data_IF_177460285820
#
_entry.id   IF_177460285820
#
_cell.length_a   1.000
_cell.length_b   1.000
_cell.length_c   1.000
_cell.angle_alpha   90.00
_cell.angle_beta   90.00
_cell.angle_gamma   90.00
#
_symmetry.space_group_name_H-M   'P 1'
#
loop_
_entity.id
_entity.type
_entity.pdbx_description
1 polymer ?
#
# COMPACT_ATOMS: atom_id res chain seq x y z
N UNK A 1 12.34 30.26 61.49
CA UNK A 1 13.38 30.34 60.22
C UNK A 1 12.99 29.19 59.16
N UNK A 2 11.92 28.83 59.00
CA UNK A 2 12.07 27.64 57.67
C UNK A 2 12.59 28.05 56.53
N UNK A 3 13.32 26.99 56.11
CA UNK A 3 14.26 27.31 54.85
C UNK A 3 13.49 27.62 53.47
N UNK A 4 13.37 28.21 52.38
CA UNK A 4 12.24 28.02 51.42
C UNK A 4 13.35 26.81 50.27
N UNK A 5 13.81 26.47 50.54
CA UNK A 5 14.84 25.25 49.69
C UNK A 5 13.61 24.09 49.05
N UNK A 6 12.72 23.21 50.48
CA UNK A 6 12.43 22.53 49.75
C UNK A 6 10.58 22.75 48.83
N UNK A 7 10.69 23.79 48.84
CA UNK A 7 9.26 24.50 47.57
C UNK A 7 9.60 23.75 46.27
N UNK A 8 10.94 24.43 45.86
CA UNK A 8 11.56 24.06 44.44
C UNK A 8 12.02 22.76 44.08
N UNK A 9 12.40 21.93 44.80
CA UNK A 9 12.28 20.27 44.40
C UNK A 9 11.04 19.94 44.04
N UNK A 10 10.41 19.97 44.74
CA UNK A 10 8.53 19.65 44.45
C UNK A 10 7.96 19.75 43.18
N UNK A 11 8.08 20.86 42.37
CA UNK A 11 8.10 21.08 41.17
C UNK A 11 8.21 20.65 39.76
N UNK A 12 9.63 20.49 39.61
CA UNK A 12 9.98 19.51 38.77
C UNK A 12 9.62 18.10 38.75
N UNK A 13 9.14 17.49 40.10
CA UNK A 13 8.65 15.88 40.51
C UNK A 13 7.29 16.38 39.78
N UNK A 14 6.45 16.89 40.09
CA UNK A 14 4.63 17.62 40.09
C UNK A 14 4.79 17.83 38.29
N UNK A 15 6.06 18.11 38.05
CA UNK A 15 5.77 18.47 36.28
C UNK A 15 5.82 17.00 35.88
N UNK A 16 6.47 16.62 36.16
CA UNK A 16 7.62 15.05 35.74
C UNK A 16 6.50 14.12 35.72
N UNK A 17 5.90 14.33 36.93
CA UNK A 17 4.82 13.02 36.71
C UNK A 17 3.18 13.44 35.93
N UNK A 18 3.27 14.56 35.71
CA UNK A 18 2.12 14.95 35.04
C UNK A 18 2.46 14.99 33.64
N UNK A 19 3.40 14.75 32.82
CA UNK A 19 4.19 14.86 31.89
C UNK A 19 4.09 13.01 31.90
N UNK A 20 4.39 12.18 32.44
CA UNK A 20 4.32 11.27 32.61
C UNK A 20 2.28 11.04 32.25
N UNK A 21 1.77 11.08 33.26
CA UNK A 21 0.15 10.84 33.01
C UNK A 21 -0.23 11.40 31.77
N UNK A 22 -0.19 12.20 31.07
CA UNK A 22 -0.63 13.35 29.80
C UNK A 22 0.31 11.85 28.42
N UNK A 23 1.34 11.55 28.83
CA UNK A 23 1.57 10.63 27.63
C UNK A 23 1.15 9.27 27.61
N UNK A 24 1.18 8.69 29.02
CA UNK A 24 0.01 7.67 29.35
C UNK A 24 -1.26 7.65 28.95
N UNK A 25 -1.82 8.99 29.18
CA UNK A 25 -3.18 9.16 28.60
C UNK A 25 -3.33 9.07 26.89
N UNK A 26 -1.92 9.57 25.83
CA UNK A 26 -1.89 9.95 24.59
C UNK A 26 -2.09 8.79 23.80
N UNK A 27 -0.95 7.90 24.75
CA UNK A 27 -0.45 6.82 23.85
C UNK A 27 -1.99 5.51 23.41
N UNK A 28 -2.83 5.07 24.56
CA UNK A 28 -3.68 4.93 24.47
C UNK A 28 -5.12 5.56 23.24
N UNK A 29 -5.39 6.89 23.83
CA UNK A 29 -6.07 7.58 22.74
C UNK A 29 -5.75 8.17 21.55
N UNK A 30 -4.32 7.28 20.70
CA UNK A 30 -3.79 7.17 19.38
C UNK A 30 -3.72 6.00 19.30
N UNK A 31 -3.94 5.28 19.76
CA UNK A 31 -4.19 3.67 18.94
C UNK A 31 -5.86 3.80 19.16
N UNK A 32 -6.48 4.29 19.80
CA UNK A 32 -8.19 3.97 19.14
C UNK A 32 -8.39 5.40 18.58
N UNK A 33 -7.58 6.29 18.20
CA UNK A 33 -7.58 6.98 16.72
C UNK A 33 -6.76 6.83 15.28
N UNK A 34 -6.33 5.96 15.43
CA UNK A 34 -5.79 5.13 14.52
C UNK A 34 -6.32 4.05 14.08
N UNK A 35 -7.52 4.41 13.37
CA UNK A 35 -8.03 2.77 12.68
C UNK A 35 -7.46 2.28 11.55
N UNK A 36 -6.43 1.04 11.74
CA UNK A 36 -5.96 0.15 11.02
C UNK A 36 -7.14 -0.23 10.47
N UNK A 37 -8.16 0.58 9.57
CA UNK A 37 -9.26 0.12 8.58
C UNK A 37 -9.02 -0.61 7.39
N UNK A 38 -9.54 -1.94 8.52
CA UNK A 38 -9.75 -3.15 7.54
C UNK A 38 -10.82 -2.75 6.93
N UNK A 39 -10.85 -2.84 5.51
CA UNK A 39 -12.23 -2.07 5.05
C UNK A 39 -13.45 -3.02 4.97
N UNK A 40 -14.24 -2.47 5.52
CA UNK A 40 -15.86 -2.65 6.52
C UNK A 40 -16.34 -3.25 5.67
N UNK A 41 -16.51 -3.10 4.35
CA UNK A 41 -17.22 -3.96 2.93
C UNK A 41 -16.35 -4.43 2.14
N UNK A 42 -17.24 -4.82 0.94
CA UNK A 42 -16.64 -5.65 -0.04
C UNK A 42 -16.14 -4.23 -1.31
N UNK A 43 -17.11 -4.00 -1.11
CA UNK A 43 -17.04 -2.31 -1.82
C UNK A 43 -15.84 -1.45 -2.06
N UNK A 44 -15.67 -1.26 -0.32
CA UNK A 44 -14.43 -0.18 -0.05
C UNK A 44 -13.57 -1.39 -0.14
N UNK A 45 -12.88 -2.64 -0.37
CA UNK A 45 -12.11 -3.86 -0.63
C UNK A 45 -11.82 -3.58 -1.63
N UNK A 46 -13.05 -3.26 -2.97
CA UNK A 46 -12.42 -3.25 -4.69
C UNK A 46 -12.25 -1.83 -4.81
N UNK A 47 -12.48 -0.55 -4.18
CA UNK A 47 -12.04 0.83 -4.10
C UNK A 47 -10.60 0.90 -3.76
N UNK A 48 -10.37 0.20 -2.74
CA UNK A 48 -8.93 0.57 -2.22
C UNK A 48 -7.91 -0.40 -3.09
N UNK A 49 -8.51 -1.65 -3.77
CA UNK A 49 -7.32 -2.82 -4.34
C UNK A 49 -7.44 -1.96 -6.45
N UNK A 50 -8.54 -0.89 -6.50
CA UNK A 50 -8.67 -0.24 -7.41
C UNK A 50 -7.59 1.05 -7.26
N UNK A 51 -7.91 1.56 -6.33
CA UNK A 51 -6.79 2.80 -6.26
C UNK A 51 -5.43 2.45 -6.61
N UNK A 52 -5.03 1.42 -5.94
CA UNK A 52 -4.11 1.02 -5.60
C UNK A 52 -3.47 0.78 -7.15
N UNK A 53 -4.17 -0.03 -7.78
CA UNK A 53 -3.33 -0.34 -9.41
C UNK A 53 -3.73 0.65 -10.28
N UNK A 54 -4.83 1.50 -10.21
CA UNK A 54 -4.88 2.69 -11.08
C UNK A 54 -3.68 3.82 -10.52
N UNK A 55 -3.37 3.71 -9.56
CA UNK A 55 -1.66 4.81 -9.33
C UNK A 55 -0.58 4.04 -10.17
N UNK A 56 -0.45 2.57 -10.39
CA UNK A 56 0.94 2.13 -11.22
C UNK A 56 0.39 2.40 -12.79
N UNK A 57 -0.89 2.35 -13.37
CA UNK A 57 -1.45 2.42 -14.43
C UNK A 57 -1.17 3.99 -14.66
N UNK A 58 -1.46 4.98 -14.20
CA UNK A 58 -1.10 6.36 -14.38
C UNK A 58 0.12 6.40 -14.79
N UNK A 59 1.25 5.97 -14.22
CA UNK A 59 2.89 5.87 -14.63
C UNK A 59 3.07 5.44 -16.34
N UNK A 60 1.83 4.65 -16.61
CA UNK A 60 2.28 4.35 -18.05
C UNK A 60 1.43 5.61 -18.77
N UNK A 61 2.13 6.24 -19.97
CA UNK A 61 1.64 7.05 -20.63
C UNK A 61 0.39 6.77 -21.44
N UNK A 62 -0.57 7.40 -21.97
CA UNK A 62 -2.24 7.06 -21.84
C UNK A 62 -1.73 6.75 -23.39
N UNK A 63 -1.02 7.49 -24.20
CA UNK A 63 -0.99 7.42 -26.34
C UNK A 63 0.31 6.12 -25.99
N UNK A 64 0.59 5.22 -24.81
CA UNK A 64 1.36 3.93 -25.48
C UNK A 64 0.21 2.70 -24.77
N UNK A 65 -0.92 3.09 -24.11
CA UNK A 65 -1.94 2.15 -23.97
C UNK A 65 -2.63 1.33 -25.53
N UNK A 66 -2.41 0.23 -25.61
CA UNK A 66 -3.15 -0.49 -26.93
C UNK A 66 -4.49 -1.10 -26.50
N UNK A 67 -4.33 -1.75 -25.29
CA UNK A 67 -5.55 -1.95 -24.59
C UNK A 67 -5.80 -2.16 -22.99
N UNK A 68 -7.26 -2.03 -22.56
CA UNK A 68 -6.88 -1.90 -20.71
C UNK A 68 -8.22 -2.52 -20.23
N UNK A 69 -7.84 -3.93 -19.74
CA UNK A 69 -9.09 -4.78 -19.33
C UNK A 69 -8.83 -5.01 -17.68
N UNK A 70 -10.04 -4.62 -17.44
CA UNK A 70 -10.28 -5.33 -15.57
C UNK A 70 -10.98 -5.74 -15.34
N UNK A 71 -10.52 -7.03 -14.44
CA UNK A 71 -11.73 -8.05 -13.87
C UNK A 71 -11.46 -7.80 -12.26
N UNK A 72 -12.68 -7.91 -11.28
CA UNK A 72 -12.73 -8.36 -9.99
C UNK A 72 -13.30 -9.13 -9.95
N UNK A 73 -12.89 -10.43 -8.91
CA UNK A 73 -13.24 -11.42 -8.21
C UNK A 73 -13.15 -11.47 -6.74
N UNK A 74 -14.56 -11.80 -5.77
CA UNK A 74 -14.39 -12.13 -4.39
C UNK A 74 -13.91 -13.54 -4.01
N UNK A 75 -13.15 -13.60 -3.12
CA UNK A 75 -13.17 -14.59 -2.29
C UNK A 75 -13.29 -15.01 -0.87
N UNK A 76 -13.74 -16.37 -0.40
CA UNK A 76 -13.65 -16.38 1.10
C UNK A 76 -12.14 -16.05 1.28
N UNK A 77 -12.17 -15.78 2.98
CA UNK A 77 -11.28 -15.03 3.73
C UNK A 77 -10.61 -16.42 4.44
N UNK A 78 -9.63 -16.49 4.11
CA UNK A 78 -8.61 -18.06 4.78
C UNK A 78 -8.56 -17.72 6.44
N UNK A 79 -8.37 -16.51 6.74
CA UNK A 79 -7.95 -16.16 8.40
C UNK A 79 -9.08 -15.84 8.63
N UNK A 80 -10.57 -15.59 8.43
CA UNK A 80 -11.41 -14.92 9.12
C UNK A 80 -12.97 -15.06 8.46
N UNK A 81 -13.11 -16.32 9.50
CA UNK A 81 -14.94 -16.89 8.69
C UNK A 81 -15.67 -15.68 8.50
N UNK A 82 -16.54 -15.96 7.45
CA UNK A 82 -17.05 -14.96 6.72
C UNK A 82 -17.23 -13.78 6.56
N UNK A 83 -15.28 -13.54 6.39
CA UNK A 83 -14.72 -12.18 5.63
C UNK A 83 -15.01 -12.52 4.20
N UNK A 84 -14.43 -11.51 3.37
CA UNK A 84 -14.39 -11.98 2.31
C UNK A 84 -13.01 -10.90 1.90
N UNK A 85 -12.34 -11.34 0.72
CA UNK A 85 -10.80 -10.85 0.04
C UNK A 85 -11.44 -10.40 -1.20
N UNK A 86 -11.28 -9.18 -2.09
CA UNK A 86 -10.65 -8.93 -3.38
C UNK A 86 -10.42 -9.37 -3.96
N UNK A 87 -9.64 -9.37 -5.35
CA UNK A 87 -8.66 -9.73 -5.79
C UNK A 87 -9.21 -8.80 -7.54
N UNK A 88 -8.44 -8.14 -7.53
CA UNK A 88 -8.86 -7.66 -8.59
C UNK A 88 -7.47 -7.59 -9.79
N UNK A 89 -7.32 -8.23 -11.15
CA UNK A 89 -6.82 -8.19 -12.23
C UNK A 89 -6.68 -7.31 -13.62
N UNK A 90 -6.04 -6.73 -13.78
CA UNK A 90 -5.86 -5.40 -14.51
C UNK A 90 -5.07 -6.58 -16.01
N UNK A 91 -5.19 -6.15 -16.87
CA UNK A 91 -4.30 -6.34 -18.18
C UNK A 91 -3.75 -5.25 -18.84
N UNK A 92 -2.84 -4.29 -19.33
CA UNK A 92 -2.82 -3.34 -19.57
C UNK A 92 -2.04 -3.77 -20.86
N UNK A 93 -2.22 -3.87 -22.34
CA UNK A 93 -1.52 -4.07 -23.56
C UNK A 93 -0.47 -2.80 -23.96
N UNK A 94 0.91 -2.45 -23.68
CA UNK A 94 1.42 -0.91 -24.37
C UNK A 94 2.38 -1.63 -25.46
N UNK A 95 2.62 -0.54 -26.45
CA UNK A 95 3.14 -0.38 -27.33
C UNK A 95 4.07 -0.74 -27.20
N UNK A 96 5.22 -1.21 -28.47
CA UNK A 96 6.67 -1.75 -28.72
C UNK A 96 7.60 -0.50 -28.11
N UNK A 97 7.29 0.69 -28.14
CA UNK A 97 7.71 1.72 -27.93
C UNK A 97 7.48 2.14 -26.31
N UNK A 98 6.70 1.70 -25.75
CA UNK A 98 7.26 1.76 -24.37
C UNK A 98 8.63 1.19 -23.63
N UNK A 99 9.03 2.36 -22.92
CA UNK A 99 10.73 1.38 -22.13
C UNK A 99 9.99 0.45 -21.10
N UNK A 100 9.91 -0.55 -21.48
CA UNK A 100 9.84 -1.45 -20.29
C UNK A 100 10.95 -2.08 -19.21
N UNK A 101 12.27 -1.64 -19.70
CA UNK A 101 13.31 -1.77 -18.71
C UNK A 101 13.40 -0.75 -18.28
N UNK A 102 13.02 0.61 -18.47
CA UNK A 102 13.33 1.61 -17.70
C UNK A 102 11.66 2.02 -16.21
N UNK A 103 10.92 1.63 -17.15
CA UNK A 103 10.17 1.51 -16.14
C UNK A 103 10.07 1.33 -14.65
N UNK A 104 10.50 -0.42 -14.46
CA UNK A 104 10.33 -0.37 -12.72
C UNK A 104 11.93 0.73 -12.03
N UNK A 105 12.73 1.29 -12.79
CA UNK A 105 13.05 2.33 -12.30
C UNK A 105 12.85 3.75 -12.10
N UNK A 106 11.43 4.18 -12.87
CA UNK A 106 10.68 5.40 -12.46
C UNK A 106 9.54 4.96 -11.83
N UNK A 107 9.08 3.82 -11.59
CA UNK A 107 7.89 3.15 -10.17
C UNK A 107 8.52 3.72 -8.78
N UNK A 108 10.31 2.99 -9.38
CA UNK A 108 11.07 3.45 -7.42
C UNK A 108 11.08 5.04 -7.44
N UNK A 109 11.05 5.39 -8.65
CA UNK A 109 10.99 6.90 -8.06
C UNK A 109 9.82 7.02 -7.51
N UNK A 110 8.95 7.50 -8.55
CA UNK A 110 7.53 7.36 -8.06
C UNK A 110 6.68 7.38 -6.91
N UNK A 111 6.91 5.85 -6.42
CA UNK A 111 6.92 5.08 -5.15
C UNK A 111 7.60 5.12 -4.53
N UNK A 112 8.08 6.21 -3.77
CA UNK A 112 8.73 6.70 -2.67
C UNK A 112 8.93 6.04 -1.58
N UNK A 113 9.93 5.39 -0.89
CA UNK A 113 10.13 5.21 0.65
C UNK A 113 9.49 6.03 1.63
N UNK A 114 9.91 7.21 1.50
CA UNK A 114 9.09 8.29 2.12
C UNK A 114 7.85 8.31 2.25
N UNK A 115 6.69 7.54 1.59
CA UNK A 115 5.05 7.81 1.21
C UNK A 115 5.14 6.27 1.36
N UNK A 116 6.09 5.25 2.20
CA UNK A 116 5.51 4.41 3.20
C UNK A 116 5.40 3.24 1.70
N UNK A 117 5.95 3.15 0.53
CA UNK A 117 5.76 2.50 -1.11
C UNK A 117 7.08 1.94 -0.84
N UNK A 118 7.05 0.35 -1.45
CA UNK A 118 8.40 -0.42 -1.67
C UNK A 118 8.13 -1.22 -2.98
N UNK A 119 9.41 -0.72 -3.54
CA UNK A 119 8.99 -1.67 -5.11
C UNK A 119 10.52 -2.35 -5.25
N UNK A 120 9.84 -3.61 -5.47
CA UNK A 120 11.25 -4.73 -5.78
C UNK A 120 10.70 -5.58 -6.75
N UNK A 121 11.85 -5.64 -7.97
CA UNK A 121 11.82 -6.31 -9.42
C UNK A 121 12.64 -7.73 -9.00
N UNK A 122 11.72 -8.57 -9.70
CA UNK A 122 12.34 -10.08 -9.37
C UNK A 122 12.27 -10.33 -11.24
N UNK A 123 13.52 -10.93 -11.77
CA UNK A 123 13.23 -11.33 -12.57
C UNK A 123 12.84 -12.66 -12.64
N UNK A 124 12.31 -13.00 -13.72
CA UNK A 124 11.45 -14.01 -13.82
C UNK A 124 11.75 -15.20 -14.79
N UNK A 125 12.87 -15.04 -15.32
CA UNK A 125 13.58 -15.90 -16.88
C UNK A 125 14.23 -15.10 -17.32
N UNK A 126 15.41 -15.64 -18.16
CA UNK A 126 16.45 -15.38 -19.06
C UNK A 126 16.03 -14.89 -20.33
N UNK A 127 14.45 -14.60 -20.73
CA UNK A 127 14.19 -13.87 -21.80
C UNK A 127 13.67 -12.58 -21.85
N UNK A 128 14.05 -12.29 -20.27
CA UNK A 128 13.22 -10.70 -20.16
C UNK A 128 12.11 -10.58 -19.27
N UNK A 129 11.35 -11.31 -19.21
CA UNK A 129 10.11 -11.74 -18.34
C UNK A 129 10.38 -10.87 -16.65
N UNK A 130 9.72 -9.83 -16.01
CA UNK A 130 9.93 -9.69 -14.81
C UNK A 130 8.71 -9.45 -13.86
N UNK A 131 8.58 -9.49 -12.86
CA UNK A 131 7.69 -9.41 -11.70
C UNK A 131 8.10 -8.32 -11.10
N UNK A 132 6.96 -7.45 -10.91
CA UNK A 132 7.75 -6.08 -9.93
C UNK A 132 6.69 -5.96 -8.73
N UNK A 133 6.94 -5.95 -7.59
CA UNK A 133 6.08 -6.16 -6.66
C UNK A 133 6.10 -4.47 -5.87
N UNK A 134 4.73 -4.07 -5.67
CA UNK A 134 4.85 -2.45 -5.19
C UNK A 134 4.00 -2.98 -4.02
N UNK A 135 4.68 -2.55 -2.80
CA UNK A 135 4.10 -2.89 -1.16
C UNK A 135 3.78 -1.31 -0.79
N UNK A 136 2.87 -0.78 -0.59
CA UNK A 136 1.95 0.05 0.31
C UNK A 136 2.03 0.61 1.64
N UNK A 137 2.04 1.36 2.07
CA UNK A 137 1.88 1.77 3.24
C UNK A 137 1.00 1.21 4.13
N UNK A 138 -0.28 0.86 3.24
CA UNK A 138 -1.54 -0.32 3.94
C UNK A 138 -1.39 -1.08 3.71
N UNK A 139 -0.54 -2.17 4.16
CA UNK A 139 -0.27 -3.12 3.33
C UNK A 139 -0.83 -3.56 1.60
N UNK A 140 -1.22 -2.48 1.15
CA UNK A 140 -1.36 -2.88 -0.12
C UNK A 140 -0.51 -3.54 -0.93
N UNK A 141 -0.80 -4.79 -1.60
CA UNK A 141 0.52 -5.39 -2.51
C UNK A 141 -0.22 -5.08 -3.97
N UNK A 142 0.31 -4.59 -4.87
CA UNK A 142 0.53 -4.78 -6.28
C UNK A 142 1.39 -5.67 -6.60
N UNK A 143 1.43 -6.44 -7.51
CA UNK A 143 2.25 -7.86 -8.39
C UNK A 143 1.64 -7.04 -9.75
N UNK A 144 2.90 -6.67 -10.88
CA UNK A 144 3.08 -6.87 -11.99
C UNK A 144 3.73 -7.57 -12.83
N UNK A 145 3.39 -8.39 -13.77
CA UNK A 145 3.81 -9.43 -14.15
C UNK A 145 4.16 -9.01 -15.85
N UNK A 146 5.31 -8.68 -16.63
CA UNK A 146 5.61 -8.67 -17.79
C UNK A 146 5.09 -9.72 -18.89
N UNK A 147 4.92 -9.55 -19.84
CA UNK A 147 4.82 -11.23 -21.02
C UNK A 147 4.68 -10.36 -22.49
N UNK A 148 5.19 -10.55 -23.45
CA UNK A 148 4.77 -10.36 -24.75
C UNK A 148 3.23 -10.97 -25.36
N UNK A 149 2.89 -9.95 -26.20
CA UNK A 149 1.87 -10.52 -27.57
C UNK A 149 2.50 -10.08 -28.81
N UNK A 150 1.77 -10.69 -30.15
CA UNK A 150 1.59 -10.20 -30.80
C UNK A 150 1.57 -8.91 -31.47
N UNK A 151 0.53 -8.04 -30.07
CA UNK A 151 0.27 -6.87 -30.12
C UNK A 151 1.75 -5.25 -30.05
N UNK A 152 2.67 -6.28 -28.62
CA UNK A 152 3.13 -5.77 -27.92
C UNK A 152 3.54 -6.10 -26.68
N UNK A 153 3.77 -5.39 -25.34
CA UNK A 153 4.41 -6.26 -23.97
C UNK A 153 2.91 -5.95 -23.26
N UNK A 154 2.99 -6.76 -22.66
CA UNK A 154 1.58 -7.43 -21.69
C UNK A 154 1.86 -6.93 -20.52
N UNK A 155 1.14 -6.38 -19.41
CA UNK A 155 1.46 -5.75 -18.17
C UNK A 155 0.28 -6.40 -17.50
N UNK A 156 0.61 -7.33 -16.83
CA UNK A 156 -0.63 -8.09 -15.82
C UNK A 156 -0.43 -7.78 -14.48
N UNK A 157 -0.92 -6.82 -14.21
CA UNK A 157 -1.74 -6.23 -12.93
C UNK A 157 -2.14 -6.87 -11.76
N UNK A 158 -1.88 -7.45 -10.49
CA UNK A 158 -3.25 -8.17 -9.48
C UNK A 158 -2.47 -7.71 -7.99
N UNK A 159 -3.83 -7.26 -7.61
CA UNK A 159 -4.09 -6.27 -6.55
C UNK A 159 -4.70 -7.34 -5.36
N UNK A 160 -4.66 -7.86 -3.69
CA UNK A 160 -5.59 -8.32 -2.90
C UNK A 160 -5.81 -7.13 -2.23
N UNK A 161 -7.10 -7.46 -1.69
CA UNK A 161 -7.49 -6.18 -0.50
C UNK A 161 -6.90 -7.29 0.59
N UNK A 162 -7.31 -6.31 2.11
CA UNK A 162 -7.30 -7.32 3.16
C UNK A 162 -8.65 -7.87 3.32
N UNK A 163 -9.15 -8.83 4.15
CA UNK A 163 -9.84 -9.11 4.24
C UNK A 163 -11.51 -8.29 5.41
N UNK A 164 -12.28 -8.32 4.66
CA UNK A 164 -13.16 -7.23 5.03
C UNK A 164 -13.28 -7.85 6.62
N UNK A 165 -14.28 -6.64 7.18
CA UNK A 165 -14.64 -6.77 8.59
C UNK A 165 -15.67 -7.91 8.31
N UNK A 166 -16.04 -8.40 9.47
CA UNK A 166 -17.24 -9.66 9.69
C UNK A 166 -18.34 -8.81 10.58
#
# INVERSE_FOLDING_TARGET
MASPRRLRENRGTIILVACCAVLLLCVPLASLLLPLTKPQTVEQAREEVSASVEAVVQTIPAELVLSDDQTSTEAPCLTEDGARVVQLRRVVVVADSFDLRGWPGRLREQFSPHDGWHVRVHALDLGGAVMISLRGPDLSLVQVRTGDTDAGSELTMTSWSSCTAT
#
